data_IF_715346963889
#
_entry.id   IF_715346963889
#
_cell.length_a   1.000
_cell.length_b   1.000
_cell.length_c   1.000
_cell.angle_alpha   90.00
_cell.angle_beta   90.00
_cell.angle_gamma   90.00
#
_symmetry.space_group_name_H-M   'P 1'
#
loop_
_entity.id
_entity.type
_entity.pdbx_description
1 polymer ?
#
# COMPACT_ATOMS: atom_id res chain seq x y z
N UNK A 1 -26.10 -12.01 -1.47
CA UNK A 1 -25.75 -13.11 -0.97
C UNK A 1 -24.25 -13.46 -1.68
N UNK A 2 -24.29 -14.17 -3.05
CA UNK A 2 -23.40 -14.38 -4.16
C UNK A 2 -22.52 -13.96 -4.75
N UNK A 3 -23.07 -12.21 -5.03
CA UNK A 3 -22.73 -10.79 -5.22
C UNK A 3 -21.25 -10.73 -4.44
N UNK A 4 -21.60 -10.39 -2.98
CA UNK A 4 -20.56 -10.62 -2.11
C UNK A 4 -20.09 -11.59 -1.60
N UNK A 5 -19.73 -12.58 -1.84
CA UNK A 5 -18.50 -13.68 -1.96
C UNK A 5 -17.88 -13.74 -2.83
N UNK A 6 -18.00 -13.18 -3.99
CA UNK A 6 -17.51 -13.59 -5.30
C UNK A 6 -16.39 -11.77 -5.01
N UNK A 7 -16.95 -10.87 -4.66
CA UNK A 7 -15.87 -9.87 -4.54
C UNK A 7 -15.28 -9.98 -3.34
N UNK A 8 -15.48 -10.88 -1.70
CA UNK A 8 -14.03 -11.23 -1.08
C UNK A 8 -13.36 -12.74 -1.77
N UNK A 9 -13.69 -13.11 -2.97
CA UNK A 9 -12.68 -13.47 -3.71
C UNK A 9 -11.65 -13.19 -4.42
N UNK A 10 -12.18 -12.38 -4.82
CA UNK A 10 -11.26 -11.05 -6.25
C UNK A 10 -10.09 -10.54 -4.95
N UNK A 11 -10.81 -9.79 -3.81
CA UNK A 11 -10.26 -9.22 -2.88
C UNK A 11 -9.27 -9.77 -2.52
N UNK A 12 -9.12 -11.15 -2.28
CA UNK A 12 -8.50 -12.04 -1.34
C UNK A 12 -7.37 -12.30 -2.19
N UNK A 13 -7.37 -12.89 -3.48
CA UNK A 13 -6.88 -13.20 -4.78
C UNK A 13 -5.73 -12.14 -4.76
N UNK A 14 -6.42 -10.74 -4.83
CA UNK A 14 -5.65 -9.17 -5.39
C UNK A 14 -4.60 -9.20 -3.99
N UNK A 15 -4.83 -9.34 -2.88
CA UNK A 15 -4.71 -8.32 -1.91
C UNK A 15 -3.71 -9.38 -0.81
N UNK A 16 -4.34 -10.78 -1.00
CA UNK A 16 -3.88 -12.08 0.13
C UNK A 16 -2.64 -12.66 -0.31
N UNK A 17 -3.07 -13.19 -1.98
CA UNK A 17 -2.22 -13.71 -2.98
C UNK A 17 -1.66 -13.04 -4.00
N UNK A 18 -1.47 -11.88 -3.77
CA UNK A 18 -0.87 -10.71 -4.74
C UNK A 18 -0.98 -10.97 -6.02
N UNK A 19 -2.27 -11.73 -6.52
CA UNK A 19 -2.20 -12.30 -8.03
C UNK A 19 -2.81 -10.44 -8.79
N UNK A 20 -2.01 -10.45 -10.42
CA UNK A 20 -2.14 -9.69 -11.04
C UNK A 20 -3.37 -9.83 -12.12
N UNK A 21 -3.46 -11.05 -12.64
CA UNK A 21 -4.72 -11.53 -13.64
C UNK A 21 -5.46 -12.44 -12.74
N UNK A 22 -7.16 -11.79 -13.32
CA UNK A 22 -8.05 -12.69 -13.06
C UNK A 22 -8.16 -14.24 -13.60
N UNK A 23 -6.97 -14.76 -14.45
CA UNK A 23 -6.98 -15.98 -15.04
C UNK A 23 -6.58 -16.58 -13.86
N UNK A 24 -5.69 -16.20 -12.57
CA UNK A 24 -5.64 -17.30 -11.28
C UNK A 24 -6.34 -17.17 -10.66
N UNK A 25 -7.66 -16.55 -10.48
CA UNK A 25 -8.74 -17.01 -10.00
C UNK A 25 -9.45 -17.85 -10.28
N UNK A 26 -8.89 -19.37 -9.50
CA UNK A 26 -10.12 -20.53 -10.24
C UNK A 26 -10.81 -21.03 -9.54
N UNK A 27 -11.15 -20.18 -8.50
CA UNK A 27 -12.50 -20.04 -8.02
C UNK A 27 -13.78 -19.25 -8.32
N UNK A 28 -13.30 -18.47 -9.47
CA UNK A 28 -14.18 -18.10 -10.46
C UNK A 28 -15.01 -19.00 -11.53
N UNK A 29 -15.67 -18.43 -12.24
CA UNK A 29 -15.76 -18.85 -13.49
C UNK A 29 -15.19 -18.60 -14.45
N UNK A 30 -14.98 -19.17 -15.59
CA UNK A 30 -14.03 -18.64 -16.57
C UNK A 30 -14.95 -17.19 -17.40
N UNK A 31 -16.21 -17.21 -17.54
CA UNK A 31 -16.69 -16.38 -18.41
C UNK A 31 -16.96 -15.14 -17.30
N UNK A 32 -16.77 -15.40 -15.99
CA UNK A 32 -16.54 -14.13 -14.96
C UNK A 32 -15.50 -13.86 -14.98
N UNK A 33 -14.41 -14.27 -15.37
CA UNK A 33 -13.24 -14.09 -15.61
C UNK A 33 -12.84 -12.94 -16.36
N UNK A 34 -13.28 -13.77 -17.22
CA UNK A 34 -13.02 -12.99 -19.02
C UNK A 34 -14.01 -11.75 -18.86
N UNK A 35 -14.84 -11.59 -18.47
CA UNK A 35 -16.11 -9.92 -17.97
C UNK A 35 -14.88 -9.35 -17.19
N UNK A 36 -14.49 -9.96 -16.33
CA UNK A 36 -13.35 -9.05 -15.72
C UNK A 36 -12.17 -8.12 -15.97
N UNK A 37 -11.83 -9.50 -16.88
CA UNK A 37 -10.50 -8.86 -17.87
C UNK A 37 -10.89 -7.76 -18.63
N UNK A 38 -11.63 -7.84 -18.96
CA UNK A 38 -12.66 -6.59 -20.09
C UNK A 38 -12.84 -5.31 -19.74
N UNK A 39 -13.31 -5.08 -18.37
CA UNK A 39 -14.23 -3.84 -17.64
C UNK A 39 -12.83 -3.44 -16.63
N UNK A 40 -11.75 -4.41 -16.11
CA UNK A 40 -11.10 -4.25 -15.02
C UNK A 40 -9.53 -4.49 -15.23
N UNK A 41 -8.66 -3.81 -14.68
CA UNK A 41 -7.22 -4.51 -14.74
C UNK A 41 -7.33 -4.24 -12.78
N UNK A 42 -5.79 -5.23 -12.86
CA UNK A 42 -5.25 -5.43 -11.25
C UNK A 42 -3.84 -4.33 -11.78
N UNK A 43 -3.47 -3.72 -11.16
CA UNK A 43 -2.43 -2.58 -11.60
C UNK A 43 -1.25 -2.51 -10.32
N UNK A 44 -0.16 -2.26 -10.46
CA UNK A 44 0.32 -1.90 -9.45
C UNK A 44 1.28 -0.84 -10.07
N UNK A 45 1.62 0.27 -9.24
CA UNK A 45 2.69 1.20 -9.11
C UNK A 45 4.39 0.97 -10.09
N UNK A 46 4.21 1.47 -11.26
CA UNK A 46 5.53 0.70 -11.75
C UNK A 46 6.49 1.48 -10.81
N UNK A 47 7.43 0.44 -10.73
CA UNK A 47 9.03 0.81 -9.99
C UNK A 47 10.12 1.81 -11.41
N UNK A 48 10.10 2.28 -11.41
CA UNK A 48 10.91 2.99 -12.60
C UNK A 48 12.43 2.98 -12.12
N UNK A 49 12.95 3.27 -10.76
CA UNK A 49 13.90 3.34 -10.31
C UNK A 49 13.79 2.42 -8.78
N UNK A 50 15.35 1.83 -8.70
CA UNK A 50 15.48 0.94 -7.50
C UNK A 50 16.74 1.05 -7.01
N UNK A 51 17.06 1.80 -5.77
CA UNK A 51 18.34 1.81 -4.57
C UNK A 51 18.33 1.16 -3.84
N UNK A 52 19.31 0.04 -4.03
CA UNK A 52 20.21 -0.89 -2.42
C UNK A 52 21.02 -0.14 -2.16
N UNK A 53 20.65 -0.37 -0.44
CA UNK A 53 21.92 0.12 0.56
C UNK A 53 22.53 -1.20 0.73
N UNK A 54 23.71 -0.80 1.24
CA UNK A 54 24.75 -2.22 1.97
C UNK A 54 23.96 -3.28 3.05
N UNK A 55 23.10 -2.23 3.68
CA UNK A 55 22.23 -3.04 4.86
C UNK A 55 20.94 -3.43 4.48
N UNK A 56 21.07 -3.71 2.91
CA UNK A 56 19.68 -4.25 2.30
C UNK A 56 18.44 -3.25 2.35
N UNK A 57 18.22 -2.15 2.68
CA UNK A 57 17.22 -1.01 2.65
C UNK A 57 16.97 -0.67 0.57
N UNK A 58 16.00 -0.72 0.81
CA UNK A 58 15.75 -0.23 -0.49
C UNK A 58 15.02 0.64 -0.97
N UNK A 59 15.33 1.71 -1.95
CA UNK A 59 14.97 2.99 -1.86
C UNK A 59 14.04 2.65 -3.57
N UNK A 60 12.83 2.88 -3.52
CA UNK A 60 11.68 2.70 -4.59
C UNK A 60 11.35 4.28 -5.39
N UNK A 61 11.52 4.57 -6.43
CA UNK A 61 10.58 5.60 -7.19
C UNK A 61 9.75 5.16 -8.10
N UNK A 62 8.12 5.34 -8.16
CA UNK A 62 6.91 4.85 -8.42
C UNK A 62 6.54 5.79 -9.47
N UNK A 63 6.53 5.18 -10.45
CA UNK A 63 5.50 6.15 -11.76
C UNK A 63 3.90 5.73 -11.43
N UNK A 64 3.12 6.96 -11.00
CA UNK A 64 1.48 6.54 -11.21
C UNK A 64 1.25 6.51 -12.57
N UNK A 65 -0.15 5.89 -12.90
CA UNK A 65 -0.40 5.45 -13.98
C UNK A 65 -1.17 7.32 -14.16
N UNK A 66 -1.61 7.49 -13.13
CA UNK A 66 -2.64 9.27 -13.29
C UNK A 66 -1.60 9.96 -13.28
N UNK A 67 -0.46 10.02 -13.09
CA UNK A 67 0.74 11.29 -13.46
C UNK A 67 1.32 11.62 -12.26
N UNK A 68 2.49 11.50 -12.29
CA UNK A 68 3.98 11.80 -11.17
C UNK A 68 4.41 10.55 -10.58
N UNK A 69 5.62 10.80 -9.97
CA UNK A 69 6.28 10.36 -9.30
C UNK A 69 6.13 10.26 -7.49
N UNK A 70 6.45 9.17 -6.74
CA UNK A 70 6.48 9.12 -5.64
C UNK A 70 7.34 7.99 -5.19
N UNK A 71 8.13 8.01 -3.87
CA UNK A 71 9.12 7.26 -3.46
C UNK A 71 8.51 6.23 -2.27
N UNK A 72 8.81 5.18 -2.20
CA UNK A 72 8.84 4.06 -0.79
C UNK A 72 10.43 3.38 -0.78
N UNK A 73 10.18 3.21 0.63
CA UNK A 73 11.52 2.48 1.66
C UNK A 73 10.98 1.57 1.84
N UNK A 74 11.52 0.00 1.85
CA UNK A 74 11.45 -0.78 2.45
C UNK A 74 13.16 -1.12 3.24
N UNK A 75 12.84 -0.85 4.33
CA UNK A 75 14.08 -1.09 5.48
C UNK A 75 13.68 -2.78 6.40
N UNK A 76 14.68 -3.56 5.96
CA UNK A 76 14.69 -4.68 6.33
C UNK A 76 15.32 -4.54 8.18
N UNK A 77 15.22 -5.47 9.12
CA UNK A 77 15.51 -6.00 10.40
C UNK A 77 15.38 -7.33 10.46
N UNK A 78 16.32 -8.00 10.91
CA UNK A 78 16.48 -8.96 11.65
C UNK A 78 15.06 -9.97 11.81
N UNK A 79 14.19 -9.28 12.54
CA UNK A 79 13.05 -9.93 13.34
C UNK A 79 11.92 -9.16 12.56
N UNK A 80 12.10 -7.81 11.83
CA UNK A 80 11.20 -7.03 11.22
C UNK A 80 11.53 -6.68 9.42
N UNK A 81 10.42 -6.31 8.91
CA UNK A 81 10.60 -5.16 7.70
C UNK A 81 9.49 -4.38 7.65
N UNK A 82 10.25 -2.90 7.43
CA UNK A 82 9.12 -1.85 7.60
C UNK A 82 9.09 -1.35 6.25
N UNK A 83 8.00 -0.85 5.95
CA UNK A 83 7.89 -0.59 4.97
C UNK A 83 7.15 1.06 4.70
N UNK A 84 8.07 2.03 4.38
CA UNK A 84 7.35 3.55 4.46
C UNK A 84 7.00 3.90 3.31
N UNK A 85 5.78 4.48 3.37
CA UNK A 85 4.47 4.55 2.39
C UNK A 85 4.27 6.25 2.11
N UNK A 86 4.61 6.86 0.84
CA UNK A 86 3.80 7.91 0.40
C UNK A 86 2.62 7.74 0.76
N UNK A 87 1.63 9.41 0.86
CA UNK A 87 0.13 9.68 0.76
C UNK A 87 0.51 10.92 -0.06
N UNK A 88 1.31 11.33 -0.96
CA UNK A 88 0.45 12.74 -1.70
C UNK A 88 1.97 12.27 -2.40
N UNK A 89 1.88 12.79 -4.37
CA UNK A 89 3.26 13.47 -4.49
C UNK A 89 2.93 14.80 -4.27
N UNK A 90 4.93 14.85 -4.29
CA UNK A 90 4.83 16.38 -3.38
C UNK A 90 4.36 16.38 -2.04
N UNK A 91 4.29 17.55 -1.60
CA UNK A 91 3.63 17.84 0.16
C UNK A 91 3.13 18.84 0.11
N UNK A 92 2.02 18.98 1.07
CA UNK A 92 0.59 19.80 1.36
C UNK A 92 1.97 21.27 2.34
N UNK A 93 2.80 20.66 2.79
CA UNK A 93 3.50 21.53 3.65
C UNK A 93 4.96 21.55 2.91
N UNK A 94 5.04 22.96 3.28
CA UNK A 94 6.44 23.31 3.51
C UNK A 94 7.48 23.31 4.53
N UNK A 95 7.64 22.45 4.98
CA UNK A 95 8.51 21.89 6.35
C UNK A 95 10.31 22.34 6.14
N UNK A 96 10.73 23.04 6.73
CA UNK A 96 12.07 23.52 6.36
C UNK A 96 13.32 22.36 6.64
N UNK A 97 13.10 21.24 7.60
CA UNK A 97 13.96 20.10 7.76
C UNK A 97 13.65 19.30 6.41
N UNK A 98 12.60 19.21 5.82
CA UNK A 98 12.06 18.42 4.82
C UNK A 98 12.41 18.40 3.04
N UNK A 99 13.59 17.81 2.35
CA UNK A 99 13.13 17.75 0.96
C UNK A 99 11.48 17.95 0.45
N UNK A 100 10.82 16.52 0.65
CA UNK A 100 9.39 16.55 -0.22
C UNK A 100 8.94 18.33 0.32
N UNK A 101 9.00 18.40 1.43
CA UNK A 101 8.69 20.11 2.05
C UNK A 101 9.20 21.10 0.76
N UNK A 102 10.21 21.04 -0.18
CA UNK A 102 10.65 22.13 -1.16
C UNK A 102 9.52 21.66 -2.08
N UNK A 103 9.32 20.43 -2.67
CA UNK A 103 8.69 19.69 -3.52
C UNK A 103 6.84 20.37 -3.68
N UNK A 104 6.34 20.88 -4.42
CA UNK A 104 5.11 21.32 -4.32
C UNK A 104 4.04 20.17 -4.90
N UNK A 105 3.03 19.98 -4.00
CA UNK A 105 1.90 19.49 -3.72
C UNK A 105 1.25 19.52 -5.51
N UNK A 106 1.33 17.90 -6.21
CA UNK A 106 0.86 17.77 -7.35
C UNK A 106 -0.41 17.33 -7.28
N UNK A 107 -0.71 16.29 -6.51
CA UNK A 107 -1.70 15.41 -6.06
C UNK A 107 -1.94 14.61 -5.00
N UNK A 108 -3.02 14.00 -4.21
CA UNK A 108 -3.15 12.72 -3.40
C UNK A 108 -3.01 11.58 -4.05
N UNK A 109 -2.23 10.81 -3.23
CA UNK A 109 -2.27 9.35 -3.53
C UNK A 109 -4.04 8.52 -3.58
N UNK A 110 -4.32 7.74 -4.30
CA UNK A 110 -5.35 7.24 -4.19
C UNK A 110 -5.15 5.95 -3.41
N UNK A 111 -6.39 5.19 -3.14
CA UNK A 111 -6.02 3.87 -2.00
C UNK A 111 -5.89 2.49 -2.57
N UNK A 112 -5.38 3.11 -4.13
CA UNK A 112 -5.05 1.32 -4.95
C UNK A 112 -3.38 2.25 -5.25
N UNK A 113 -3.16 3.09 -5.06
CA UNK A 113 -1.73 3.67 -5.08
C UNK A 113 -1.05 3.24 -3.88
N UNK A 114 -1.68 3.76 -2.49
CA UNK A 114 -1.10 3.43 -1.42
C UNK A 114 -1.04 2.17 -1.05
N UNK A 115 -1.94 1.32 -1.22
CA UNK A 115 -2.19 -0.27 -0.90
C UNK A 115 -0.89 -0.52 -2.28
N UNK A 116 -0.80 -0.51 -3.62
CA UNK A 116 -0.27 -0.92 -4.66
C UNK A 116 1.33 -0.23 -4.04
N UNK A 117 1.87 0.20 -3.55
CA UNK A 117 3.24 0.64 -2.90
C UNK A 117 3.62 -0.68 -2.11
N UNK A 118 3.01 -1.08 -1.45
CA UNK A 118 3.00 -2.42 -0.54
C UNK A 118 2.94 -4.03 -1.13
N UNK A 119 2.35 -3.61 -2.19
CA UNK A 119 2.10 -4.84 -3.09
C UNK A 119 3.15 -4.97 -4.33
N UNK A 120 3.53 -3.45 -4.66
CA UNK A 120 4.92 -3.78 -5.76
C UNK A 120 6.08 -4.07 -5.26
N UNK A 121 6.46 -4.03 -3.65
CA UNK A 121 7.62 -4.14 -3.06
C UNK A 121 7.57 -5.73 -2.72
N UNK A 122 5.98 -5.80 -1.90
CA UNK A 122 6.08 -7.28 -2.04
C UNK A 122 6.65 -8.70 -3.19
N UNK A 123 5.68 -7.87 -4.44
CA UNK A 123 6.31 -8.31 -5.59
C UNK A 123 8.14 -8.71 -5.83
N UNK A 124 8.68 -7.48 -5.67
CA UNK A 124 10.19 -7.20 -5.98
C UNK A 124 10.85 -8.50 -4.66
N UNK A 125 10.39 -7.94 -3.64
CA UNK A 125 10.72 -9.45 -2.72
C UNK A 125 10.56 -10.51 -2.52
N UNK A 126 9.34 -11.29 -3.81
CA UNK A 126 8.22 -12.45 -3.47
C UNK A 126 7.81 -12.62 -2.22
N UNK A 127 7.51 -11.87 -1.27
CA UNK A 127 6.84 -12.27 -0.22
C UNK A 127 5.48 -12.18 0.09
N UNK A 128 4.69 -13.24 -0.92
CA UNK A 128 3.78 -13.35 -1.05
C UNK A 128 3.48 -14.94 -0.55
N UNK A 129 3.60 -15.28 0.77
CA UNK A 129 3.35 -16.14 1.42
C UNK A 129 1.92 -16.71 1.30
N UNK A 130 1.38 -17.73 0.37
CA UNK A 130 -0.18 -17.93 0.41
C UNK A 130 -0.95 -18.60 1.56
N UNK A 131 -0.47 -18.51 2.66
CA UNK A 131 -1.32 -18.74 3.75
C UNK A 131 -0.92 -18.77 4.95
N UNK A 132 -2.10 -17.87 6.19
CA UNK A 132 -1.63 -17.93 7.47
C UNK A 132 -1.07 -18.95 8.04
N UNK A 133 -0.41 -20.09 7.46
CA UNK A 133 -0.04 -20.72 8.81
C UNK A 133 1.39 -21.54 7.88
N UNK A 134 2.13 -20.37 7.12
CA UNK A 134 3.37 -20.69 6.58
C UNK A 134 4.64 -20.43 7.63
N UNK A 135 5.29 -21.24 7.78
CA UNK A 135 6.36 -21.08 8.70
C UNK A 135 7.55 -19.96 8.25
N UNK A 136 7.29 -19.39 7.14
CA UNK A 136 8.02 -18.53 6.26
C UNK A 136 8.05 -16.94 7.30
N UNK A 137 8.86 -16.41 7.32
CA UNK A 137 8.89 -15.42 8.10
C UNK A 137 8.59 -14.27 6.81
N UNK A 138 7.49 -13.21 7.13
CA UNK A 138 6.93 -11.93 6.14
C UNK A 138 8.36 -11.54 6.28
N UNK A 139 8.83 -11.27 4.91
CA UNK A 139 9.79 -9.44 4.71
C UNK A 139 8.93 -8.18 4.87
N UNK A 140 7.68 -8.06 4.74
CA UNK A 140 7.29 -6.82 4.95
C UNK A 140 5.92 -7.43 5.98
N UNK A 141 6.75 -6.66 7.21
CA UNK A 141 5.60 -6.76 8.20
C UNK A 141 5.17 -5.73 9.34
N UNK A 142 5.30 -4.50 8.76
CA UNK A 142 5.45 -2.89 9.39
C UNK A 142 5.41 -1.88 8.46
N UNK A 143 4.44 -0.96 8.45
CA UNK A 143 4.30 0.33 7.94
C UNK A 143 4.22 1.32 8.50
N UNK A 144 5.01 1.89 7.82
CA UNK A 144 4.82 3.53 8.05
C UNK A 144 4.53 4.76 7.51
N UNK A 145 3.53 5.31 7.87
CA UNK A 145 3.07 5.90 6.97
C UNK A 145 4.07 7.67 7.16
N UNK A 146 5.12 8.02 6.87
CA UNK A 146 6.57 8.55 7.01
C UNK A 146 7.28 9.17 5.83
N UNK A 147 6.59 8.34 4.11
CA UNK A 147 6.94 9.28 2.74
C UNK A 147 6.77 10.15 2.42
N UNK A 148 6.01 10.53 1.15
CA UNK A 148 6.20 11.90 0.74
C UNK A 148 4.82 11.97 1.20
N UNK A 149 4.42 13.68 1.48
CA UNK A 149 3.48 13.83 1.51
C UNK A 149 2.79 14.03 2.93
N UNK A 150 1.88 15.03 3.32
CA UNK A 150 0.71 14.86 4.85
C UNK A 150 -0.56 13.99 4.76
N UNK A 151 0.03 12.98 5.69
CA UNK A 151 -1.33 12.29 5.30
C UNK A 151 -2.96 12.59 6.05
N UNK A 152 -3.11 13.42 6.72
CA UNK A 152 -4.24 13.70 6.65
C UNK A 152 -4.44 15.09 6.51
N UNK A 153 -4.23 15.18 5.23
CA UNK A 153 -4.37 16.15 4.31
C UNK A 153 -5.07 14.99 3.12
N UNK A 154 -4.58 13.84 3.15
CA UNK A 154 -5.06 12.83 1.82
C UNK A 154 -6.14 11.62 3.21
N UNK A 155 -6.62 12.06 4.20
CA UNK A 155 -7.31 11.52 5.18
C UNK A 155 -8.46 10.34 4.70
N UNK A 156 -9.09 10.37 3.70
CA UNK A 156 -10.09 9.61 3.29
C UNK A 156 -9.28 8.25 2.06
N UNK A 157 -8.66 8.50 1.92
CA UNK A 157 -8.22 7.92 0.63
C UNK A 157 -7.00 7.45 1.77
N UNK A 158 -6.66 7.44 2.75
CA UNK A 158 -5.29 6.93 3.63
C UNK A 158 -6.06 6.14 4.42
N UNK A 159 -7.23 6.57 5.13
CA UNK A 159 -8.34 5.64 5.90
C UNK A 159 -8.91 4.42 5.24
N UNK A 160 -8.89 4.40 3.25
CA UNK A 160 -9.40 3.43 2.92
C UNK A 160 -8.44 2.67 2.23
N UNK A 161 -7.09 2.99 2.14
CA UNK A 161 -5.86 2.12 1.85
C UNK A 161 -5.50 1.66 3.38
N UNK A 162 -5.52 1.72 4.50
CA UNK A 162 -4.71 1.33 5.51
C UNK A 162 -5.95 0.18 5.69
N UNK A 163 -7.51 0.36 5.79
CA UNK A 163 -8.62 -0.42 6.14
C UNK A 163 -8.07 -1.72 5.34
N UNK A 164 -7.85 -1.54 3.69
CA UNK A 164 -7.45 -2.95 3.40
C UNK A 164 -5.88 -3.36 3.48
N UNK A 165 -5.43 -2.94 3.85
CA UNK A 165 -3.91 -3.19 4.40
C UNK A 165 -3.66 -4.20 6.03
N UNK A 166 -5.06 -3.40 6.79
CA UNK A 166 -5.52 -3.91 8.32
C UNK A 166 -6.44 -5.29 7.59
N UNK A 167 -7.06 -5.59 6.79
CA UNK A 167 -8.17 -6.50 6.55
C UNK A 167 -7.49 -7.79 6.63
N UNK A 168 -7.76 -8.76 7.06
CA UNK A 168 -7.59 -10.21 7.50
C UNK A 168 -7.38 -11.00 5.80
N UNK A 169 -8.78 -10.86 5.01
CA UNK A 169 -8.58 -10.78 3.94
C UNK A 169 -7.81 -10.32 2.88
N UNK A 170 -7.04 -9.13 3.48
CA UNK A 170 -6.38 -8.23 2.46
C UNK A 170 -4.55 -8.83 2.63
N UNK A 171 -4.35 -7.64 2.82
CA UNK A 171 -2.69 -8.04 3.49
C UNK A 171 -1.93 -8.32 4.74
N UNK A 172 -3.51 -8.39 5.74
CA UNK A 172 -3.58 -9.04 6.72
C UNK A 172 -2.18 -7.92 7.88
N UNK A 173 -1.93 -6.77 8.03
CA UNK A 173 -1.28 -6.46 8.89
C UNK A 173 -1.48 -5.83 10.17
N UNK A 174 -1.57 -6.27 11.08
CA UNK A 174 -1.77 -5.59 12.50
C UNK A 174 -1.77 -4.17 12.87
N UNK A 175 -2.94 -3.60 12.84
CA UNK A 175 -3.05 -2.21 13.39
C UNK A 175 -2.06 -1.94 14.41
N UNK A 176 -1.79 -2.65 15.00
CA UNK A 176 -0.35 -2.79 16.28
C UNK A 176 1.21 -2.66 15.53
N UNK A 177 0.93 -2.67 14.26
CA UNK A 177 2.34 -2.52 13.22
C UNK A 177 2.07 -1.55 12.52
N UNK A 178 1.15 -0.92 11.84
CA UNK A 178 1.29 0.16 11.61
C UNK A 178 1.31 1.90 12.56
N UNK A 179 2.57 2.80 11.29
CA UNK A 179 1.99 4.15 12.34
C UNK A 179 2.03 5.10 11.66
N UNK A 180 0.98 5.69 11.80
CA UNK A 180 0.84 6.93 10.82
C UNK A 180 1.46 8.39 11.78
N UNK A 181 2.01 9.23 10.64
CA UNK A 181 3.02 10.27 11.06
C UNK A 181 2.43 11.32 10.45
N UNK A 182 1.84 12.31 11.49
CA UNK A 182 1.55 13.76 10.99
C UNK A 182 2.45 15.11 11.65
N UNK A 183 2.25 16.38 11.21
CA UNK A 183 2.66 17.56 11.66
C UNK A 183 1.98 18.25 12.22
N UNK A 184 0.57 17.63 12.04
CA UNK A 184 -0.22 18.25 13.53
C UNK A 184 -1.45 18.79 12.49
N UNK A 185 -2.34 18.01 11.84
CA UNK A 185 -3.55 18.69 11.29
C UNK A 185 -4.54 18.15 12.55
N UNK A 186 -4.60 19.73 13.43
CA UNK A 186 -5.50 19.08 14.44
C UNK A 186 -7.36 18.62 14.13
N UNK A 187 -7.80 18.97 13.29
CA UNK A 187 -9.36 19.03 13.07
C UNK A 187 -8.99 17.08 12.85
N UNK A 188 -8.01 16.59 12.44
CA UNK A 188 -8.35 15.21 11.97
C UNK A 188 -7.28 14.02 12.80
N UNK A 189 -7.03 14.64 13.71
CA UNK A 189 -5.76 13.45 14.42
C UNK A 189 -7.61 12.79 15.23
N UNK A 190 -7.82 13.45 16.41
CA UNK A 190 -8.94 12.42 16.94
C UNK A 190 -9.48 11.20 15.52
N UNK A 191 -9.77 11.53 14.70
CA UNK A 191 -10.59 11.06 13.34
C UNK A 191 -9.41 9.76 13.27
N UNK A 192 -8.11 9.82 13.23
CA UNK A 192 -7.21 8.60 13.18
C UNK A 192 -7.26 7.32 13.80
N UNK A 193 -7.52 8.17 15.31
CA UNK A 193 -8.20 6.61 16.32
C UNK A 193 -9.45 6.01 16.71
N UNK A 194 -10.23 7.36 16.52
CA UNK A 194 -11.83 6.67 16.01
C UNK A 194 -11.51 5.83 14.77
N UNK A 195 -11.64 6.23 13.52
CA UNK A 195 -12.08 5.75 12.20
C UNK A 195 -11.38 5.01 11.67
N UNK A 196 -9.80 5.27 12.19
CA UNK A 196 -8.53 4.07 11.70
C UNK A 196 -8.18 2.79 12.67
N UNK A 197 -8.08 4.02 13.28
CA UNK A 197 -7.71 2.60 15.00
C UNK A 197 -5.95 2.26 15.17
N UNK A 198 -5.35 3.01 13.89
CA UNK A 198 -3.68 2.48 14.16
C UNK A 198 -3.32 3.74 15.08
#
# INVERSE_FOLDING_TARGET
>A
KELSMRVQQIFSWTHSHGKKSFDYMTNLSKEFRDLLSKEFSISRPQIINKQISIDGTRKYLFKSENFGEFETVFIPEDERGTICISSQIGCTLNCSFCHTGTQKLVRNLEPHEIVGQISAVKDDLSDWCGKKNSTLKRAVSNVVVMGMGEPLYNFENIKQGLKIIMDNEGLSISRKKITLSTSGVVPYIHKVSSEIGC
#
